data_IF_152870658644
#
_entry.id   IF_152870658644
#
_cell.length_a   1.000
_cell.length_b   1.000
_cell.length_c   1.000
_cell.angle_alpha   90.00
_cell.angle_beta   90.00
_cell.angle_gamma   90.00
#
_symmetry.space_group_name_H-M   'P 1'
#
loop_
_entity.id
_entity.type
_entity.pdbx_description
1 polymer ?
#
# COMPACT_ATOMS: atom_id res chain seq x y z
N UNK A 1 -19.43 5.27 3.83
CA UNK A 1 -20.02 4.51 2.44
C UNK A 1 -21.42 3.82 3.04
N UNK A 2 -22.27 3.55 1.88
CA UNK A 2 -23.09 3.14 2.12
C UNK A 2 -23.60 1.96 0.92
N UNK A 3 -24.00 1.16 1.26
CA UNK A 3 -24.37 -0.07 0.60
C UNK A 3 -25.75 -0.64 0.50
N UNK A 4 -26.49 -1.14 -0.98
CA UNK A 4 -27.23 -1.75 -0.71
C UNK A 4 -28.55 -0.99 -0.40
N UNK A 5 -29.74 -1.18 -0.90
CA UNK A 5 -31.44 -0.29 -1.05
C UNK A 5 -31.64 0.11 0.31
N UNK A 6 -31.28 -0.59 1.45
CA UNK A 6 -31.24 -0.54 2.89
C UNK A 6 -30.42 0.76 3.40
N UNK A 7 -29.38 1.31 2.60
CA UNK A 7 -28.31 2.31 2.98
C UNK A 7 -27.51 1.73 4.40
N UNK A 8 -27.17 0.47 4.45
CA UNK A 8 -26.31 -0.17 5.35
C UNK A 8 -25.21 0.47 5.14
N UNK A 9 -24.39 1.03 6.11
CA UNK A 9 -23.33 1.99 6.56
C UNK A 9 -22.20 0.65 6.67
N UNK A 10 -21.22 0.78 5.69
CA UNK A 10 -19.90 0.11 5.58
C UNK A 10 -18.68 1.16 5.89
N UNK A 11 -18.02 1.16 6.82
CA UNK A 11 -16.79 1.40 7.55
C UNK A 11 -15.07 0.97 7.45
N UNK A 12 -14.39 1.34 7.46
CA UNK A 12 -13.00 0.59 7.26
C UNK A 12 -12.72 0.57 5.54
N UNK A 13 -11.40 1.10 5.38
CA UNK A 13 -10.96 1.21 3.91
C UNK A 13 -11.02 0.01 2.90
N UNK A 14 -10.46 -1.15 3.85
CA UNK A 14 -9.99 -2.75 3.08
C UNK A 14 -11.85 -3.05 2.77
N UNK A 15 -12.91 -2.79 3.70
CA UNK A 15 -14.26 -3.30 3.72
C UNK A 15 -15.10 -2.15 3.06
N UNK A 16 -14.81 -0.87 2.29
CA UNK A 16 -15.29 -0.35 1.34
C UNK A 16 -14.73 -0.52 0.12
N UNK A 17 -13.79 -1.14 0.14
CA UNK A 17 -12.98 -1.60 -1.45
C UNK A 17 -13.30 -2.85 -1.61
N UNK A 18 -13.91 -3.64 -0.32
CA UNK A 18 -14.05 -4.98 -0.97
C UNK A 18 -16.23 -5.25 -1.65
N UNK A 19 -16.42 -4.18 -1.15
CA UNK A 19 -17.46 -3.58 -1.48
C UNK A 19 -17.52 -3.53 -2.63
N UNK A 20 -17.37 -2.12 -2.67
CA UNK A 20 -16.88 -1.46 -4.25
C UNK A 20 -16.54 -2.55 -5.30
N UNK A 21 -15.25 -3.03 -4.96
CA UNK A 21 -14.95 -4.37 -6.07
C UNK A 21 -16.09 -5.83 -6.16
N UNK A 22 -16.87 -5.77 -5.24
CA UNK A 22 -18.14 -6.97 -5.72
C UNK A 22 -19.50 -5.89 -6.24
N UNK A 23 -19.48 -4.81 -6.07
CA UNK A 23 -20.19 -3.85 -6.58
C UNK A 23 -19.80 -3.48 -8.27
N UNK A 24 -18.65 -3.23 -8.76
CA UNK A 24 -18.31 -3.03 -9.78
C UNK A 24 -18.23 -4.04 -11.14
N UNK A 25 -19.22 -5.18 -11.22
CA UNK A 25 -19.32 -6.25 -11.94
C UNK A 25 -17.83 -6.78 -12.31
N UNK A 26 -16.82 -6.39 -12.17
CA UNK A 26 -15.48 -6.89 -12.55
C UNK A 26 -15.08 -7.86 -11.53
N UNK A 27 -15.38 -8.95 -11.64
CA UNK A 27 -15.56 -10.04 -10.56
C UNK A 27 -13.74 -10.95 -10.55
N UNK A 28 -13.35 -10.39 -11.42
CA UNK A 28 -11.77 -10.66 -10.99
C UNK A 28 -10.84 -9.47 -9.52
N UNK A 29 -11.70 -8.53 -9.43
CA UNK A 29 -11.17 -7.83 -8.48
C UNK A 29 -11.12 -8.72 -6.92
N UNK A 30 -12.09 -9.00 -6.78
CA UNK A 30 -11.95 -9.38 -5.46
C UNK A 30 -12.20 -11.17 -5.30
N UNK A 31 -11.71 -12.16 -6.18
CA UNK A 31 -11.00 -13.32 -6.76
C UNK A 31 -12.47 -13.94 -7.03
N UNK A 32 -13.15 -13.23 -8.10
CA UNK A 32 -14.51 -13.92 -8.37
C UNK A 32 -15.13 -15.10 -7.49
N UNK A 33 -15.21 -16.43 -7.78
CA UNK A 33 -16.21 -17.16 -7.12
C UNK A 33 -15.06 -18.05 -6.74
N UNK A 34 -13.61 -18.29 -6.80
CA UNK A 34 -12.39 -18.52 -5.76
C UNK A 34 -12.43 -18.26 -3.92
N UNK A 35 -12.68 -18.90 -3.60
CA UNK A 35 -12.39 -18.62 -1.92
C UNK A 35 -10.96 -18.13 -1.76
N UNK A 36 -10.30 -19.30 -2.07
CA UNK A 36 -8.75 -19.33 -1.44
C UNK A 36 -8.04 -17.80 -2.32
N UNK A 37 -8.56 -17.40 -3.40
CA UNK A 37 -8.06 -16.25 -4.08
C UNK A 37 -8.45 -15.28 -2.94
N UNK A 38 -9.90 -15.02 -2.56
CA UNK A 38 -10.61 -13.81 -1.87
C UNK A 38 -9.98 -14.42 -0.57
N UNK A 39 -9.53 -14.97 0.03
CA UNK A 39 -8.60 -15.40 1.62
C UNK A 39 -7.37 -14.97 1.08
N UNK A 40 -6.46 -15.27 -0.03
CA UNK A 40 -5.41 -14.70 -0.86
C UNK A 40 -5.24 -13.15 -0.54
N UNK A 41 -6.11 -12.06 -1.18
CA UNK A 41 -6.09 -10.77 -1.47
C UNK A 41 -6.82 -10.34 0.17
N UNK A 42 -7.63 -11.10 1.20
CA UNK A 42 -7.98 -10.53 2.22
C UNK A 42 -6.68 -10.82 3.42
N UNK A 43 -5.81 -11.48 3.01
CA UNK A 43 -4.18 -11.71 3.82
C UNK A 43 -3.27 -10.30 3.32
N UNK A 44 -3.55 -9.68 2.12
CA UNK A 44 -2.40 -8.87 1.99
C UNK A 44 -3.16 -7.47 2.32
N UNK A 45 -4.66 -7.75 2.54
CA UNK A 45 -5.66 -6.43 2.63
C UNK A 45 -5.30 -5.64 4.64
N UNK A 46 -5.27 -6.93 5.27
CA UNK A 46 -5.29 -7.23 6.36
C UNK A 46 -3.62 -7.06 6.80
N UNK A 47 -2.53 -7.45 6.01
CA UNK A 47 -1.45 -7.02 5.98
C UNK A 47 -0.94 -4.99 5.83
N UNK A 48 -1.64 -4.78 4.80
CA UNK A 48 -1.19 -3.19 4.39
C UNK A 48 -2.32 -2.98 5.43
N UNK A 49 -2.82 -3.28 6.12
CA UNK A 49 -3.73 -2.33 7.36
C UNK A 49 -2.53 -1.98 8.72
N UNK A 50 -2.52 -3.04 8.90
CA UNK A 50 -1.00 -3.16 9.94
C UNK A 50 -0.28 -2.22 9.59
N UNK A 51 0.22 -2.53 8.62
CA UNK A 51 1.04 -0.94 7.93
C UNK A 51 0.72 0.15 7.66
N UNK A 52 -0.33 0.32 7.47
CA UNK A 52 -0.82 1.46 7.25
C UNK A 52 -0.92 2.43 8.90
N UNK A 53 -1.48 1.30 9.47
CA UNK A 53 -1.61 2.17 10.78
C UNK A 53 -0.59 2.61 11.60
N UNK A 54 0.79 2.02 11.03
CA UNK A 54 2.08 2.48 11.77
C UNK A 54 2.84 3.16 11.27
N UNK A 55 2.39 3.52 9.66
CA UNK A 55 2.89 4.75 9.13
C UNK A 55 2.44 5.87 9.07
N UNK A 56 0.94 5.40 9.23
CA UNK A 56 0.48 6.90 9.80
C UNK A 56 0.71 7.50 11.04
N UNK A 57 0.90 6.99 12.02
CA UNK A 57 1.36 7.53 13.49
C UNK A 57 2.58 8.20 13.24
N UNK A 58 3.89 7.35 12.49
CA UNK A 58 4.69 7.74 12.14
C UNK A 58 4.94 9.25 11.43
N UNK A 59 4.25 9.10 10.34
CA UNK A 59 4.26 10.30 9.53
C UNK A 59 2.95 11.62 10.40
N UNK A 60 2.15 11.23 11.22
CA UNK A 60 1.21 12.46 11.46
C UNK A 60 1.66 12.30 13.02
N UNK A 61 2.59 12.12 13.67
CA UNK A 61 3.44 12.21 14.99
C UNK A 61 4.66 12.70 14.57
N UNK A 62 5.25 13.46 13.97
CA UNK A 62 6.35 13.40 13.84
C UNK A 62 7.57 14.62 14.95
N UNK A 63 6.55 14.98 15.55
CA UNK A 63 7.16 15.93 16.53
C UNK A 63 7.27 14.82 18.27
N UNK A 64 6.72 13.89 18.07
CA UNK A 64 6.92 13.24 19.17
C UNK A 64 7.24 11.52 18.86
N UNK A 65 7.84 11.74 17.07
CA UNK A 65 8.61 10.68 16.70
C UNK A 65 9.86 10.15 17.83
N UNK A 66 9.88 8.81 17.78
CA UNK A 66 11.09 8.20 18.63
C UNK A 66 11.82 7.26 17.66
N UNK A 67 13.13 6.58 18.53
CA UNK A 67 13.27 5.43 18.25
C UNK A 67 12.01 3.92 18.19
N UNK A 68 10.88 4.07 19.05
CA UNK A 68 10.35 3.00 19.18
C UNK A 68 9.29 2.93 18.42
N UNK A 69 8.80 4.00 17.99
CA UNK A 69 7.82 4.23 17.05
C UNK A 69 7.88 4.09 15.46
N UNK A 70 9.89 4.73 15.48
CA UNK A 70 10.55 4.28 13.76
C UNK A 70 10.42 2.72 13.87
N UNK A 71 10.96 2.26 14.95
CA UNK A 71 10.86 0.57 15.16
C UNK A 71 9.88 -0.40 14.38
N UNK A 72 8.99 0.31 15.25
CA UNK A 72 7.21 -0.51 14.70
C UNK A 72 7.54 -0.32 13.27
N UNK A 73 7.42 0.87 12.72
CA UNK A 73 6.98 1.63 11.65
C UNK A 73 7.65 0.80 10.58
N UNK A 74 9.18 0.45 10.88
CA UNK A 74 10.35 0.01 9.90
C UNK A 74 10.07 -1.87 9.91
N UNK A 75 9.49 -2.62 11.23
CA UNK A 75 8.70 -3.86 11.06
C UNK A 75 7.98 -3.74 10.43
N UNK A 76 6.88 -3.06 10.61
CA UNK A 76 5.51 -3.72 10.17
C UNK A 76 6.01 -3.26 8.48
N UNK A 77 6.67 -2.35 7.84
CA UNK A 77 7.47 -1.77 6.32
C UNK A 77 8.34 -3.41 5.83
N UNK A 78 8.79 -4.21 6.61
CA UNK A 78 9.57 -5.00 6.37
C UNK A 78 8.33 -6.19 5.93
N UNK A 79 7.99 -6.65 7.37
CA UNK A 79 6.77 -7.63 7.17
C UNK A 79 6.19 -7.65 6.22
N UNK A 80 5.45 -6.57 5.19
CA UNK A 80 4.32 -6.30 4.69
C UNK A 80 5.38 -6.50 2.95
N UNK A 81 6.43 -5.97 3.00
CA UNK A 81 7.43 -6.02 1.93
C UNK A 81 7.66 -7.16 1.57
N UNK A 82 8.50 -7.72 2.23
CA UNK A 82 9.21 -9.21 2.33
C UNK A 82 7.75 -10.11 2.07
N UNK A 83 6.33 -10.25 1.94
CA UNK A 83 5.15 -10.72 1.48
C UNK A 83 4.82 -10.44 0.10
N UNK A 84 4.86 -8.75 -0.59
CA UNK A 84 4.86 -8.27 -2.00
C UNK A 84 5.91 -8.96 -2.65
N UNK A 85 7.05 -8.97 -2.04
CA UNK A 85 8.11 -8.76 -3.00
C UNK A 85 8.09 -10.72 -3.15
N UNK A 86 7.56 -11.60 -2.06
CA UNK A 86 7.66 -12.88 -2.37
C UNK A 86 6.59 -13.45 -3.18
N UNK A 87 5.41 -12.55 -3.05
CA UNK A 87 4.53 -13.28 -4.10
C UNK A 87 4.67 -12.34 -5.89
N UNK A 88 5.37 -11.26 -6.09
CA UNK A 88 5.52 -11.27 -7.04
C UNK A 88 6.88 -11.89 -8.23
N UNK A 89 7.30 -12.29 -6.92
CA UNK A 89 9.20 -13.36 -7.47
C UNK A 89 7.95 -14.37 -8.16
N UNK A 90 6.79 -14.56 -8.16
CA UNK A 90 6.18 -15.90 -8.56
C UNK A 90 4.75 -15.62 -10.04
N UNK A 91 4.17 -14.12 -9.31
CA UNK A 91 3.22 -13.45 -10.29
C UNK A 91 3.14 -12.03 -10.99
N UNK A 92 2.53 -11.90 -11.83
CA UNK A 92 2.58 -10.41 -12.44
C UNK A 92 1.37 -9.44 -11.51
N UNK A 93 0.49 -10.11 -10.72
CA UNK A 93 0.47 -8.91 -9.55
C UNK A 93 0.34 -9.49 -8.13
N UNK A 94 -0.18 -8.84 -6.79
CA UNK A 94 -0.08 -9.44 -5.73
C UNK A 94 -0.29 -11.08 -5.61
N UNK A 95 -1.56 -11.00 -6.36
CA UNK A 95 -2.28 -12.68 -6.14
C UNK A 95 -2.94 -13.14 -7.79
N UNK A 96 -2.04 -13.79 -8.33
CA UNK A 96 -2.06 -14.24 -9.22
C UNK A 96 -1.89 -13.68 -10.88
N UNK A 97 -2.31 -13.93 -11.62
CA UNK A 97 -2.72 -13.04 -13.08
C UNK A 97 -2.96 -11.46 -13.33
N UNK A 98 -4.03 -11.85 -12.11
CA UNK A 98 -5.18 -10.73 -12.30
C UNK A 98 -4.43 -9.52 -11.22
N UNK A 99 -4.98 -8.22 -11.61
CA UNK A 99 -5.17 -7.27 -11.02
C UNK A 99 -6.27 -7.39 -9.86
N UNK A 100 -6.14 -6.79 -8.62
CA UNK A 100 -6.75 -7.22 -7.52
C UNK A 100 -7.12 -6.09 -6.41
N UNK A 101 -8.13 -5.91 -5.47
CA UNK A 101 -8.17 -4.76 -5.01
C UNK A 101 -7.39 -5.38 -3.64
N UNK A 102 -6.25 -6.10 -3.76
CA UNK A 102 -4.70 -6.03 -3.43
C UNK A 102 -3.62 -5.12 -3.48
N UNK A 103 -3.63 -5.27 -4.73
CA UNK A 103 -2.41 -4.18 -5.54
C UNK A 103 -3.33 -2.92 -5.23
N UNK A 104 -4.47 -2.53 -6.07
CA UNK A 104 -5.07 -1.00 -5.46
C UNK A 104 -4.10 -0.37 -3.79
N UNK A 105 -5.09 -1.56 -2.90
CA UNK A 105 -4.49 -1.22 -1.86
C UNK A 105 -3.00 -0.37 -1.40
N UNK A 106 -1.97 -1.53 -1.81
CA UNK A 106 -0.97 -1.57 -1.98
C UNK A 106 -0.26 -0.51 -2.46
N UNK A 107 -1.14 0.03 -3.78
CA UNK A 107 -0.42 1.29 -4.50
C UNK A 107 -1.02 2.42 -3.76
N UNK A 108 -2.00 2.59 -3.21
CA UNK A 108 -2.81 3.66 -2.31
C UNK A 108 -1.98 3.91 -1.26
N UNK A 109 -1.35 2.98 -0.69
CA UNK A 109 -1.25 3.20 0.86
C UNK A 109 0.48 3.67 0.50
N UNK A 110 0.92 2.89 -0.10
CA UNK A 110 2.67 3.13 -0.27
C UNK A 110 3.06 4.10 -0.81
N UNK A 111 2.03 4.65 -1.80
CA UNK A 111 2.43 6.09 -2.51
C UNK A 111 2.21 7.13 -1.22
N UNK A 112 1.21 6.96 -0.54
CA UNK A 112 1.03 7.69 0.72
C UNK A 112 2.84 7.69 1.72
N UNK A 113 2.79 6.60 1.89
CA UNK A 113 4.17 6.17 3.05
C UNK A 113 5.71 6.71 2.22
N UNK A 114 5.64 6.94 1.03
CA UNK A 114 6.93 7.38 0.39
C UNK A 114 7.13 8.49 0.48
N UNK A 115 6.12 9.61 1.26
CA UNK A 115 5.84 11.15 1.39
C UNK A 115 6.54 11.14 2.37
N UNK A 116 7.03 10.06 3.36
CA UNK A 116 8.06 10.52 4.43
C UNK A 116 9.38 11.19 3.92
N UNK A 117 9.55 10.89 2.40
CA UNK A 117 10.91 12.07 2.08
C UNK A 117 10.66 13.19 2.19
N UNK A 118 9.51 13.72 2.13
CA UNK A 118 9.24 15.10 2.62
C UNK A 118 10.13 14.99 3.62
N UNK A 119 9.69 14.53 4.45
CA UNK A 119 9.93 14.94 6.32
C UNK A 119 11.57 14.46 6.33
N UNK A 120 12.57 14.26 5.25
CA UNK A 120 13.91 13.54 5.68
C UNK A 120 14.94 14.52 6.98
N UNK A 121 14.61 15.90 6.65
CA UNK A 121 15.33 16.47 7.68
C UNK A 121 14.87 16.50 9.13
N UNK A 122 13.40 16.69 9.10
CA UNK A 122 13.21 16.45 10.86
C UNK A 122 13.28 15.05 11.18
N UNK A 123 13.09 13.75 10.40
CA UNK A 123 13.59 12.76 10.97
C UNK A 123 15.33 12.49 10.86
N UNK A 124 15.73 13.16 10.44
CA UNK A 124 17.38 12.99 11.07
C UNK A 124 17.54 13.67 11.76
N UNK A 125 16.60 15.00 12.50
CA UNK A 125 17.48 15.76 13.47
C UNK A 125 16.87 15.28 14.74
N UNK A 126 16.34 13.81 14.35
CA UNK A 126 15.87 13.24 15.47
C UNK A 126 17.12 11.73 16.07
N UNK A 127 18.13 11.69 14.80
CA UNK A 127 19.33 10.75 14.80
C UNK A 127 17.97 9.37 13.97
N UNK A 128 17.09 9.82 13.33
CA UNK A 128 16.85 8.60 12.33
C UNK A 128 16.97 8.54 11.47
N UNK A 129 16.69 7.58 10.07
CA UNK A 129 17.23 7.34 9.22
C UNK A 129 15.55 7.12 7.93
N UNK A 130 15.45 7.19 6.78
CA UNK A 130 13.90 7.02 5.84
C UNK A 130 13.77 5.47 5.85
N UNK A 131 12.83 5.33 6.49
CA UNK A 131 12.77 3.41 6.41
C UNK A 131 12.22 3.32 4.66
N UNK A 132 12.34 3.84 4.07
CA UNK A 132 11.75 3.76 2.74
C UNK A 132 13.11 4.19 1.52
N UNK A 133 14.85 4.34 2.28
CA UNK A 133 15.93 4.90 1.54
C UNK A 133 16.37 3.93 0.60
N UNK A 134 16.67 2.33 1.14
CA UNK A 134 16.56 1.76 0.47
C UNK A 134 15.87 0.82 -0.57
N UNK A 135 14.51 1.26 -0.76
CA UNK A 135 13.37 0.25 -1.30
C UNK A 135 13.39 -0.31 -2.51
N UNK A 136 14.41 1.19 -3.57
CA UNK A 136 14.51 0.05 -5.10
C UNK A 136 15.41 -1.11 -4.88
N UNK A 137 16.28 -1.22 -3.94
CA UNK A 137 17.53 -1.86 -4.20
C UNK A 137 17.04 -3.06 -3.08
N UNK A 138 16.30 -2.63 -2.31
CA UNK A 138 15.94 -4.17 -0.91
C UNK A 138 14.36 -4.72 -1.60
N UNK A 139 13.86 -3.73 -1.74
CA UNK A 139 12.90 -4.55 -2.95
C UNK A 139 12.24 -4.11 -4.20
N UNK A 140 13.11 -4.38 -4.99
CA UNK A 140 13.15 -4.37 -6.33
C UNK A 140 11.99 -4.71 -7.41
N UNK A 141 10.91 -6.00 -6.89
CA UNK A 141 9.75 -6.35 -7.99
C UNK A 141 8.77 -5.31 -7.09
N UNK A 142 8.91 -5.32 -5.73
CA UNK A 142 7.64 -4.16 -5.11
C UNK A 142 8.08 -2.58 -5.69
N UNK A 143 8.83 -2.11 -6.19
CA UNK A 143 9.40 -1.35 -6.69
C UNK A 143 9.01 -0.86 -7.68
N UNK A 144 9.63 -2.18 -9.01
CA UNK A 144 8.87 -1.78 -10.08
C UNK A 144 7.46 -2.01 -9.96
N UNK A 145 6.65 -2.85 -9.43
CA UNK A 145 5.25 -2.79 -9.31
C UNK A 145 4.28 -1.34 -8.70
N UNK A 146 5.34 -1.14 -7.85
CA UNK A 146 4.53 0.32 -7.63
C UNK A 146 4.06 1.05 -9.00
N UNK A 147 5.43 1.60 -9.54
CA UNK A 147 5.13 2.78 -10.94
C UNK A 147 4.75 2.37 -11.66
N UNK A 148 4.93 0.52 -12.02
CA UNK A 148 4.15 0.26 -13.16
C UNK A 148 2.56 0.15 -12.83
N UNK A 149 2.10 -0.05 -11.61
CA UNK A 149 0.76 0.32 -11.63
C UNK A 149 0.43 1.86 -11.41
N UNK A 150 1.07 2.44 -10.83
CA UNK A 150 0.87 4.33 -10.65
C UNK A 150 0.99 4.96 -12.20
N UNK A 151 1.19 4.08 -13.41
CA UNK A 151 1.48 4.83 -14.55
C UNK A 151 0.27 4.26 -15.42
N UNK A 152 -0.45 3.14 -14.76
CA UNK A 152 -1.91 2.83 -15.61
C UNK A 152 -2.97 3.95 -15.85
N UNK A 153 -3.76 4.36 -16.58
CA UNK A 153 -4.41 5.47 -16.90
C UNK A 153 -5.61 5.76 -15.76
N UNK A 154 -6.01 4.31 -14.86
CA UNK A 154 -7.01 4.02 -14.04
C UNK A 154 -6.44 5.32 -12.61
N UNK A 155 -4.75 4.97 -12.45
CA UNK A 155 -4.34 5.13 -11.10
C UNK A 155 -3.49 6.89 -11.42
N UNK A 156 -2.96 6.86 -12.75
CA UNK A 156 -2.25 7.89 -13.04
C UNK A 156 -2.65 9.44 -12.53
N UNK A 157 -3.87 9.97 -13.21
CA UNK A 157 -4.73 11.15 -12.26
C UNK A 157 -4.71 11.47 -10.89
N UNK A 158 -4.50 10.39 -9.83
CA UNK A 158 -4.89 10.25 -8.56
C UNK A 158 -3.09 10.08 -8.15
N UNK A 159 -2.58 9.20 -8.93
CA UNK A 159 -0.67 8.69 -7.90
C UNK A 159 0.10 9.61 -8.15
N UNK A 160 -0.11 10.27 -9.51
CA UNK A 160 0.91 11.86 -10.21
C UNK A 160 0.79 12.46 -8.95
N UNK A 161 -0.15 13.04 -7.72
CA UNK A 161 0.28 13.93 -7.35
C UNK A 161 0.96 13.78 -6.10
N UNK A 162 0.79 11.94 -5.84
CA UNK A 162 1.77 11.58 -5.04
C UNK A 162 3.24 10.83 -5.40
N UNK A 163 3.61 10.93 -6.58
CA UNK A 163 4.86 9.90 -7.39
C UNK A 163 5.01 10.48 -8.03
N UNK A 164 5.70 12.14 -8.30
CA UNK A 164 6.01 12.58 -9.20
C UNK A 164 7.06 13.27 -9.02
N UNK A 165 7.45 14.00 -7.37
CA UNK A 165 8.44 14.04 -6.87
C UNK A 165 9.00 12.77 -6.59
N UNK A 166 9.02 11.68 -6.39
CA UNK A 166 9.22 10.61 -5.60
C UNK A 166 10.45 10.53 -7.34
N UNK A 167 9.61 10.58 -8.40
CA UNK A 167 10.42 9.67 -9.68
C UNK A 167 11.15 10.92 -9.97
N UNK A 168 10.93 12.45 -9.95
CA UNK A 168 11.88 13.17 -10.17
C UNK A 168 13.20 13.26 -9.26
N UNK A 169 13.19 12.56 -8.40
CA UNK A 169 14.42 12.24 -7.09
C UNK A 169 15.12 11.05 -7.52
N UNK A 170 14.59 9.79 -7.62
CA UNK A 170 14.65 8.86 -8.04
C UNK A 170 15.24 8.13 -9.11
N UNK A 171 14.63 9.17 -10.98
CA UNK A 171 14.96 8.46 -11.53
C UNK A 171 15.75 9.29 -12.69
#
# INVERSE_FOLDING_TARGET
AFGGEEKIGIFESNSILREVARLSGHKTLYGGDDIHIKSRIDSFLDANLVFSREFQVYILELEDLNEYTHARTSAAYSFYLDGVEASLSNNQYLVEGNLTIADISFVCEFAQFLREGHYESEIQKKGLDLISRDFKKDYPLSFNHLFKLSDMEEFSSVMGTYLDWYKEANF
#
